data_IF_945613117263
#
_entry.id   IF_945613117263
#
_cell.length_a   1.000
_cell.length_b   1.000
_cell.length_c   1.000
_cell.angle_alpha   90.00
_cell.angle_beta   90.00
_cell.angle_gamma   90.00
#
_symmetry.space_group_name_H-M   'P 1'
#
loop_
_entity.id
_entity.type
_entity.pdbx_description
1 polymer ?
#
# COMPACT_ATOMS: atom_id res chain seq x y z
N UNK A 1 19.50 2.11 17.49
CA UNK A 1 18.58 1.40 15.90
C UNK A 1 17.73 1.82 16.08
N UNK A 2 17.17 2.18 14.80
CA UNK A 2 15.74 2.40 14.47
C UNK A 2 14.51 2.11 15.33
N UNK A 3 14.84 0.83 15.53
CA UNK A 3 13.72 0.04 16.78
C UNK A 3 14.04 1.13 18.21
N UNK A 4 14.90 1.50 18.33
CA UNK A 4 14.84 2.35 19.95
C UNK A 4 14.17 3.33 19.83
N UNK A 5 13.33 3.84 18.77
CA UNK A 5 12.28 5.12 18.73
C UNK A 5 10.93 4.55 18.39
N UNK A 6 10.82 3.36 18.90
CA UNK A 6 9.10 2.73 18.44
C UNK A 6 8.07 3.60 19.34
N UNK A 7 8.10 4.73 19.96
CA UNK A 7 7.81 5.39 20.91
C UNK A 7 7.31 6.67 20.71
N UNK A 8 8.40 7.39 19.46
CA UNK A 8 8.05 8.22 18.76
C UNK A 8 7.64 7.74 17.15
N UNK A 9 7.56 6.70 16.89
CA UNK A 9 7.55 6.76 15.46
C UNK A 9 6.06 5.53 15.56
N UNK A 10 5.73 5.24 16.56
CA UNK A 10 4.48 4.30 17.16
C UNK A 10 4.31 3.44 16.09
N UNK A 11 4.16 3.54 14.71
CA UNK A 11 4.54 1.98 13.86
C UNK A 11 5.02 2.43 12.86
N UNK A 12 5.92 1.38 12.19
CA UNK A 12 7.15 1.40 11.30
C UNK A 12 6.59 2.03 9.39
N UNK A 13 5.35 1.75 9.68
CA UNK A 13 5.10 2.09 8.42
C UNK A 13 4.49 3.35 8.33
N UNK A 14 4.37 4.10 9.46
CA UNK A 14 4.62 5.99 9.65
C UNK A 14 5.66 6.31 9.04
N UNK A 15 6.44 5.95 9.12
CA UNK A 15 7.91 6.31 8.69
C UNK A 15 8.34 6.12 7.10
N UNK A 16 7.80 5.37 6.29
CA UNK A 16 7.69 5.16 5.39
C UNK A 16 6.43 5.83 4.41
N UNK A 17 5.27 6.34 4.99
CA UNK A 17 4.32 6.78 4.83
C UNK A 17 4.57 8.95 4.97
N UNK A 18 5.39 8.69 6.43
CA UNK A 18 5.71 10.04 6.22
C UNK A 18 6.55 10.91 4.92
N UNK A 19 7.55 9.80 4.65
CA UNK A 19 8.52 10.67 3.58
C UNK A 19 7.90 11.09 2.22
N UNK A 20 6.53 9.54 1.99
CA UNK A 20 5.41 9.87 0.90
C UNK A 20 4.72 10.85 1.17
N UNK A 21 4.38 11.29 2.00
CA UNK A 21 4.06 13.26 2.55
C UNK A 21 4.47 14.05 2.02
N UNK A 22 5.67 13.71 2.68
CA UNK A 22 6.80 15.06 2.15
C UNK A 22 7.42 15.30 0.85
N UNK A 23 7.41 14.33 0.00
CA UNK A 23 7.49 14.12 -1.34
C UNK A 23 6.28 14.11 -2.25
N UNK A 24 4.95 14.24 -1.60
CA UNK A 24 3.84 14.06 -2.08
C UNK A 24 2.72 14.30 -1.06
N UNK A 25 2.13 15.93 -0.97
CA UNK A 25 1.75 16.03 0.20
C UNK A 25 0.02 15.72 0.34
N UNK A 26 -0.05 14.98 -1.27
CA UNK A 26 -1.83 15.03 -1.65
C UNK A 26 -1.33 13.09 -1.69
N UNK A 27 -0.20 12.47 -1.12
CA UNK A 27 -0.43 11.11 -1.43
C UNK A 27 -1.25 10.37 -0.30
N UNK A 28 -2.04 9.31 -1.02
CA UNK A 28 -3.22 8.73 -0.46
C UNK A 28 -2.82 7.75 0.68
N UNK A 29 -2.07 8.32 1.64
CA UNK A 29 -1.54 7.25 2.37
C UNK A 29 -2.44 6.02 3.25
N UNK A 30 -3.81 6.27 3.19
CA UNK A 30 -4.64 5.64 3.66
C UNK A 30 -4.83 4.49 3.12
N UNK A 31 -4.78 3.98 1.67
CA UNK A 31 -4.97 3.28 1.07
C UNK A 31 -3.82 2.06 0.87
N UNK A 32 -2.64 2.24 1.29
CA UNK A 32 -1.80 1.09 1.44
C UNK A 32 -1.25 1.20 2.97
N UNK A 33 -1.72 1.90 3.94
CA UNK A 33 -1.20 1.32 5.50
C UNK A 33 -1.51 -0.02 5.70
N UNK A 34 -2.75 -0.73 5.46
CA UNK A 34 -3.04 -1.89 5.51
C UNK A 34 -1.76 -3.09 5.05
N UNK A 35 -1.35 -2.78 3.93
CA UNK A 35 -0.80 -3.55 3.42
C UNK A 35 0.92 -3.09 3.77
N UNK A 36 1.22 -1.93 4.25
CA UNK A 36 2.40 -1.85 4.94
C UNK A 36 2.66 -2.02 5.87
N UNK A 37 1.98 -2.01 6.91
CA UNK A 37 1.49 -2.93 8.46
C UNK A 37 1.96 -3.98 8.36
N UNK A 38 1.32 -4.64 7.68
CA UNK A 38 1.88 -6.14 7.26
C UNK A 38 3.35 -7.15 6.94
N UNK A 39 4.34 -5.52 6.23
CA UNK A 39 5.52 -6.14 5.49
C UNK A 39 6.65 -5.18 5.94
N UNK A 40 6.33 -4.20 7.10
CA UNK A 40 7.19 -3.07 7.25
C UNK A 40 7.73 -3.72 9.08
N UNK A 41 8.83 -3.37 9.30
CA UNK A 41 9.26 -3.64 10.96
C UNK A 41 10.36 -2.59 10.75
N UNK A 42 10.38 -2.31 12.29
CA UNK A 42 11.49 -1.39 12.67
C UNK A 42 13.00 -2.21 12.50
N UNK A 43 13.84 -1.63 11.88
CA UNK A 43 15.14 -1.64 11.32
C UNK A 43 16.50 -1.83 12.20
N UNK A 44 16.37 -2.84 12.37
CA UNK A 44 17.76 -2.87 13.42
C UNK A 44 19.03 -2.58 12.37
N UNK A 45 18.79 -1.27 12.40
CA UNK A 45 19.97 -0.68 11.51
C UNK A 45 19.96 1.13 12.35
N UNK A 46 21.27 2.07 12.32
CA UNK A 46 21.09 3.38 12.92
C UNK A 46 19.96 4.31 11.99
N UNK A 47 19.91 5.03 12.89
CA UNK A 47 18.54 6.18 11.74
C UNK A 47 19.19 6.19 10.35
N UNK A 48 20.63 6.90 10.56
CA UNK A 48 21.46 7.24 9.40
C UNK A 48 21.14 6.11 7.91
N UNK A 49 21.27 4.94 8.59
CA UNK A 49 21.15 3.67 7.08
C UNK A 49 19.71 3.15 7.14
N UNK A 50 18.77 3.34 8.30
CA UNK A 50 17.85 3.43 8.17
C UNK A 50 16.71 4.12 7.50
N UNK A 51 16.95 5.21 7.81
CA UNK A 51 16.67 6.62 6.99
C UNK A 51 17.10 6.27 4.96
N UNK A 52 17.87 6.11 4.84
CA UNK A 52 18.28 5.35 3.33
C UNK A 52 17.59 4.19 2.59
N UNK A 53 17.39 3.39 3.58
CA UNK A 53 16.38 2.27 3.49
C UNK A 53 14.62 2.94 3.29
N UNK A 54 14.58 3.39 4.33
CA UNK A 54 12.80 4.15 4.54
C UNK A 54 12.51 4.86 3.08
N UNK A 55 13.63 5.59 2.49
CA UNK A 55 13.21 6.79 1.00
C UNK A 55 13.29 5.80 0.00
N UNK A 56 14.35 4.73 -0.20
CA UNK A 56 13.97 4.04 -1.19
C UNK A 56 12.73 3.03 -0.95
N UNK A 57 12.16 2.95 0.04
CA UNK A 57 10.83 1.89 0.32
C UNK A 57 9.58 3.09 0.09
N UNK A 58 10.09 4.26 0.50
CA UNK A 58 9.10 5.55 0.07
C UNK A 58 8.99 5.47 -1.49
N UNK A 59 9.97 5.51 -1.79
CA UNK A 59 10.22 5.71 -3.72
C UNK A 59 9.73 4.95 -4.28
N UNK A 60 10.03 2.87 -4.05
CA UNK A 60 8.90 2.44 -4.52
C UNK A 60 7.65 1.94 -4.33
N UNK A 61 7.67 2.70 -3.38
CA UNK A 61 5.59 2.65 -2.61
C UNK A 61 5.09 3.82 -3.74
N UNK A 62 5.91 5.40 -4.29
CA UNK A 62 5.41 6.10 -4.94
C UNK A 62 5.13 5.94 -6.53
N UNK A 63 6.04 5.11 -6.95
CA UNK A 63 6.35 4.29 -8.21
C UNK A 63 5.13 3.28 -8.44
N UNK A 64 4.86 2.80 -7.29
CA UNK A 64 3.40 1.33 -7.62
C UNK A 64 2.26 2.95 -7.44
N UNK A 65 2.09 3.81 -6.67
CA UNK A 65 0.96 4.88 -6.80
C UNK A 65 1.00 5.20 -8.04
N UNK A 66 1.98 5.84 -8.58
CA UNK A 66 1.68 5.71 -10.11
C UNK A 66 1.04 5.23 -11.46
N UNK A 67 1.14 3.71 -10.96
CA UNK A 67 0.53 2.62 -11.68
C UNK A 67 -1.32 2.59 -11.18
N UNK A 68 -1.07 3.11 -10.09
CA UNK A 68 -2.82 2.33 -9.33
C UNK A 68 -3.17 3.75 -9.71
N UNK A 69 -2.63 4.88 -10.08
CA UNK A 69 -3.59 6.34 -10.09
C UNK A 69 -3.92 5.67 -11.53
N UNK A 70 -3.08 5.34 -12.63
CA UNK A 70 -3.52 5.32 -14.13
C UNK A 70 -4.57 4.31 -14.08
N UNK A 71 -4.80 3.54 -13.18
CA UNK A 71 -5.62 2.26 -13.30
C UNK A 71 -7.18 2.96 -12.61
N UNK A 72 -7.04 3.92 -11.50
CA UNK A 72 -7.80 4.64 -11.25
C UNK A 72 -9.00 5.74 -12.05
N UNK A 73 -8.02 6.46 -13.09
CA UNK A 73 -8.07 6.96 -14.03
C UNK A 73 -8.91 6.38 -15.44
N UNK A 74 -8.41 4.69 -15.85
CA UNK A 74 -9.18 4.23 -16.33
C UNK A 74 -10.38 3.76 -16.10
N UNK A 75 -10.86 3.19 -14.35
CA UNK A 75 -12.13 3.09 -14.28
C UNK A 75 -13.06 4.48 -14.10
N UNK A 76 -12.29 5.74 -13.82
CA UNK A 76 -13.18 6.65 -14.12
C UNK A 76 -13.57 7.01 -15.22
N UNK A 77 -12.86 7.20 -16.41
CA UNK A 77 -13.09 6.92 -17.55
C UNK A 77 -14.60 6.59 -18.31
N UNK A 78 -14.40 5.00 -17.36
CA UNK A 78 -15.81 4.15 -17.45
C UNK A 78 -16.63 4.25 -17.01
N UNK A 79 -16.70 5.17 -16.41
CA UNK A 79 -18.30 6.26 -15.25
C UNK A 79 -17.69 5.18 -13.78
N UNK A 80 -16.88 4.65 -13.71
CA UNK A 80 -17.17 4.29 -12.55
C UNK A 80 -16.47 5.08 -11.20
N UNK A 81 -17.51 5.98 -10.40
CA UNK A 81 -16.79 7.45 -9.54
C UNK A 81 -17.29 6.95 -8.27
N UNK A 82 -16.17 6.81 -7.43
CA UNK A 82 -16.29 6.52 -6.11
C UNK A 82 -15.11 7.22 -5.05
N UNK A 83 -15.17 7.85 -4.00
CA UNK A 83 -14.06 8.23 -3.36
C UNK A 83 -13.01 7.02 -2.91
N UNK A 84 -13.47 5.76 -2.82
CA UNK A 84 -12.50 4.51 -1.97
C UNK A 84 -12.57 3.98 -3.57
N UNK A 85 -12.33 4.23 -4.48
CA UNK A 85 -11.88 3.36 -5.77
C UNK A 85 -10.49 3.59 -5.98
N UNK A 86 -9.46 4.28 -5.86
CA UNK A 86 -7.93 4.40 -4.76
C UNK A 86 -8.02 2.54 -4.09
N UNK A 87 -8.87 2.79 -2.97
CA UNK A 87 -8.35 1.53 -2.23
C UNK A 87 -9.08 0.06 -2.72
N UNK A 88 -9.88 0.33 -3.33
CA UNK A 88 -10.54 -0.61 -4.38
C UNK A 88 -9.15 -1.46 -5.04
N UNK A 89 -8.47 -0.43 -5.90
CA UNK A 89 -7.50 -0.87 -6.74
C UNK A 89 -6.97 -1.57 -6.09
N UNK A 90 -6.30 -0.60 -4.84
CA UNK A 90 -4.87 -1.50 -4.06
C UNK A 90 -5.29 -2.45 -3.24
N UNK A 91 -6.70 -2.89 -2.98
CA UNK A 91 -7.33 -3.87 -2.78
C UNK A 91 -7.37 -5.05 -3.22
N UNK A 92 -7.18 -4.86 -4.97
CA UNK A 92 -7.68 -5.67 -5.65
C UNK A 92 -5.83 -6.41 -5.95
N UNK A 93 -4.91 -5.89 -6.00
CA UNK A 93 -3.34 -5.87 -6.24
C UNK A 93 -2.48 -6.24 -4.95
N UNK A 94 -3.45 -6.11 -3.56
CA UNK A 94 -2.77 -6.54 -2.40
C UNK A 94 -2.36 -8.32 -1.98
N UNK A 95 -1.34 -8.46 -2.67
CA UNK A 95 -0.86 -10.52 -2.77
C UNK A 95 -1.54 -10.99 -0.89
N UNK A 96 -1.78 -10.21 0.07
CA UNK A 96 -1.28 -10.65 1.36
C UNK A 96 -3.25 -11.20 1.35
N UNK A 97 -4.03 -10.73 0.67
CA UNK A 97 -5.29 -10.73 0.84
C UNK A 97 -5.42 -12.16 0.20
N UNK A 98 -5.11 -12.56 -0.41
CA UNK A 98 -5.45 -13.73 -1.20
C UNK A 98 -3.80 -15.08 -0.94
N UNK A 99 -3.72 -14.84 0.21
CA UNK A 99 -2.43 -16.13 0.68
C UNK A 99 -3.46 -16.79 2.01
N UNK A 100 -2.92 -18.14 1.96
CA UNK A 100 -3.73 -18.61 3.09
C UNK A 100 -3.11 -18.17 4.30
N UNK A 101 -3.30 -18.53 5.70
CA UNK A 101 -3.56 -17.52 6.65
C UNK A 101 -1.54 -18.41 7.80
N UNK A 102 -2.11 -19.32 7.04
CA UNK A 102 -0.55 -19.96 7.37
C UNK A 102 0.67 -19.62 6.45
N UNK A 103 0.60 -19.02 5.50
CA UNK A 103 1.63 -18.69 4.41
C UNK A 103 3.33 -17.99 5.43
N UNK A 104 4.15 -17.94 5.22
CA UNK A 104 4.88 -17.07 5.84
C UNK A 104 5.23 -15.53 5.52
N UNK A 105 5.05 -14.46 6.41
CA UNK A 105 4.88 -12.96 6.54
C UNK A 105 5.97 -12.67 4.84
N UNK A 106 5.20 -11.59 3.94
CA UNK A 106 6.23 -11.51 2.92
C UNK A 106 6.95 -10.08 3.53
N UNK A 107 8.43 -9.92 2.64
CA UNK A 107 8.64 -9.02 2.87
C UNK A 107 8.03 -7.76 2.22
N UNK A 108 9.16 -6.49 2.87
CA UNK A 108 8.12 -5.55 1.96
C UNK A 108 8.42 -5.36 0.04
N UNK A 109 9.86 -5.97 -0.06
CA UNK A 109 10.45 -5.74 -1.26
C UNK A 109 9.50 -6.87 -2.31
N UNK A 110 8.79 -7.61 -1.82
CA UNK A 110 8.26 -9.07 -2.10
C UNK A 110 6.83 -8.93 -2.51
N UNK A 111 6.40 -7.99 -1.62
CA UNK A 111 4.96 -7.50 -1.42
C UNK A 111 4.87 -6.41 -2.36
N UNK A 112 6.02 -5.01 -2.25
CA UNK A 112 5.88 -4.64 -3.34
C UNK A 112 5.67 -4.69 -4.99
N UNK A 113 6.83 -5.68 -4.78
CA UNK A 113 7.28 -6.43 -6.18
C UNK A 113 5.64 -6.84 -6.80
N UNK A 114 5.07 -8.09 -6.10
CA UNK A 114 3.65 -8.55 -6.63
C UNK A 114 2.52 -7.61 -7.10
N UNK A 115 2.43 -6.57 -6.12
CA UNK A 115 1.65 -5.35 -6.26
C UNK A 115 2.01 -4.55 -7.59
N UNK A 116 2.77 -4.71 -7.86
CA UNK A 116 3.31 -3.92 -9.06
C UNK A 116 2.83 -4.74 -10.51
N UNK A 117 3.58 -6.01 -10.16
CA UNK A 117 3.24 -6.79 -10.98
C UNK A 117 1.44 -7.21 -11.43
N UNK A 118 1.06 -7.30 -10.67
CA UNK A 118 -0.63 -7.06 -10.16
C UNK A 118 -1.44 -5.65 -11.30
N UNK A 119 -0.75 -4.52 -10.82
CA UNK A 119 -1.00 -3.48 -11.03
C UNK A 119 -0.93 -3.14 -12.58
N UNK A 120 0.61 -3.73 -12.87
CA UNK A 120 0.41 -3.54 -14.58
C UNK A 120 -1.01 -4.79 -15.19
N UNK A 121 -1.08 -5.74 -14.95
CA UNK A 121 -1.84 -6.75 -15.34
C UNK A 121 -3.08 -7.04 -14.94
N UNK A 122 -3.78 -5.25 -14.16
CA UNK A 122 -4.67 -5.32 -14.04
C UNK A 122 -5.48 -4.62 -15.00
N UNK A 123 -6.94 -5.08 -15.39
CA UNK A 123 -7.90 -4.79 -16.06
C UNK A 123 -9.11 -4.24 -16.16
N UNK A 124 -9.19 -2.89 -16.14
CA UNK A 124 -10.95 -2.21 -15.72
C UNK A 124 -11.52 -2.90 -16.62
N UNK A 125 -11.76 -2.86 -17.77
CA UNK A 125 -12.95 -3.50 -18.58
C UNK A 125 -13.49 -5.19 -17.82
N UNK A 126 -12.81 -5.80 -16.50
CA UNK A 126 -13.57 -7.08 -15.97
C UNK A 126 -14.13 -6.14 -14.92
N UNK A 127 -13.88 -4.79 -14.36
CA UNK A 127 -14.28 -4.23 -13.22
C UNK A 127 -16.16 -3.88 -13.49
N UNK A 128 -16.98 -4.28 -12.43
CA UNK A 128 -18.18 -3.75 -12.15
C UNK A 128 -18.65 -2.46 -11.42
N UNK A 129 -19.87 -1.88 -11.52
CA UNK A 129 -20.09 -1.02 -10.18
C UNK A 129 -20.22 -2.44 -9.51
N UNK A 130 -20.96 -3.13 -9.10
CA UNK A 130 -21.19 -3.99 -7.93
C UNK A 130 -19.91 -4.87 -7.17
N UNK A 131 -18.89 -4.78 -8.27
CA UNK A 131 -17.79 -5.13 -7.67
C UNK A 131 -16.91 -4.00 -6.42
N UNK A 132 -17.23 -2.25 -6.81
CA UNK A 132 -17.04 -1.31 -5.94
C UNK A 132 -17.81 -1.82 -4.33
N UNK A 133 -19.46 -2.04 -4.61
CA UNK A 133 -20.55 -2.29 -3.30
C UNK A 133 -19.65 -3.65 -2.59
N UNK A 134 -18.87 -4.42 -2.85
CA UNK A 134 -18.93 -5.45 -2.34
C UNK A 134 -17.14 -4.85 -1.08
N UNK A 135 -17.05 -3.98 -1.92
CA UNK A 135 -15.61 -3.84 -1.28
C UNK A 135 -15.86 -2.74 -0.32
N UNK A 136 -16.58 -2.55 -0.02
CA UNK A 136 -16.89 -1.12 1.37
C UNK A 136 -17.35 -1.69 2.86
N UNK A 137 -17.21 -2.90 3.10
CA UNK A 137 -17.20 -3.85 3.76
C UNK A 137 -16.57 -4.73 3.78
N UNK A 138 -15.36 -4.44 5.55
CA UNK A 138 -14.74 -5.14 6.20
C UNK A 138 -14.09 -3.86 6.76
N UNK A 139 -14.32 -3.29 7.90
CA UNK A 139 -13.24 -2.84 8.86
C UNK A 139 -12.73 -4.26 9.39
N UNK A 140 -11.47 -4.06 9.47
CA UNK A 140 -10.62 -4.78 9.76
C UNK A 140 -11.00 -5.25 11.70
N UNK A 141 -11.45 -6.78 12.19
CA UNK A 141 -12.21 -6.23 13.45
C UNK A 141 -10.47 -5.71 14.28
N UNK A 142 -11.11 -4.74 15.50
CA UNK A 142 -10.00 -4.40 16.55
C UNK A 142 -9.74 -5.40 17.08
N UNK A 143 -8.74 -5.97 17.27
CA UNK A 143 -8.45 -7.05 18.39
C UNK A 143 -8.23 -8.30 17.78
#
# INVERSE_FOLDING_TARGET
>A
MEEQYVLEFEEPAFITLGLCYEERPRFSGGAYHPVLKRVEEFLTKSLQTALVVRQQRAKTLLELDDQIVKQVEALKAKGLTSPYLKSFVVARVNPIRFRPKDAPPLSFDDALDRMTQAAAKFNPDKIKMDDLAKSGGALDDPE
#
